data_IF_020493645287
#
_entry.id   IF_020493645287
#
_cell.length_a   1.000
_cell.length_b   1.000
_cell.length_c   1.000
_cell.angle_alpha   90.00
_cell.angle_beta   90.00
_cell.angle_gamma   90.00
#
_symmetry.space_group_name_H-M   'P 1'
#
loop_
_entity.id
_entity.type
_entity.pdbx_description
1 polymer ?
#
# COMPACT_ATOMS: atom_id res chain seq x y z
N UNK A 1 10.95 21.12 -8.98
CA UNK A 1 11.88 20.32 -8.23
C UNK A 1 10.45 18.95 -7.91
N UNK A 2 10.95 17.95 -7.85
CA UNK A 2 10.27 16.94 -7.49
C UNK A 2 9.80 16.65 -6.28
N UNK A 3 8.55 16.06 -6.10
CA UNK A 3 7.83 16.56 -4.91
C UNK A 3 8.50 15.48 -4.53
N UNK A 4 9.18 15.65 -3.42
CA UNK A 4 9.35 15.06 -1.76
C UNK A 4 8.28 14.09 -0.99
N UNK A 5 7.35 14.33 -1.43
CA UNK A 5 5.98 13.64 -0.58
C UNK A 5 6.03 12.34 -0.53
N UNK A 6 5.94 12.17 0.39
CA UNK A 6 6.05 10.35 0.47
C UNK A 6 3.94 10.06 0.09
N UNK A 7 3.98 8.99 -0.51
CA UNK A 7 2.80 8.85 -1.65
C UNK A 7 1.71 7.19 -0.47
N UNK A 8 0.81 7.79 -0.15
CA UNK A 8 0.11 5.99 0.17
C UNK A 8 -0.20 5.20 -1.23
N UNK A 9 0.07 4.09 -0.95
CA UNK A 9 -0.38 2.87 -2.23
C UNK A 9 -1.45 1.97 -1.27
N UNK A 10 -2.41 1.49 -1.65
CA UNK A 10 -3.27 1.15 -1.47
C UNK A 10 -2.94 -0.14 -2.08
N UNK A 11 -2.64 -1.60 -1.91
CA UNK A 11 -3.03 -2.77 -2.26
C UNK A 11 -3.76 -3.72 -2.52
N UNK A 12 -4.85 -4.17 -3.35
CA UNK A 12 -5.82 -5.24 -3.17
C UNK A 12 -5.99 -6.34 -3.83
N UNK A 13 -5.99 -7.68 -3.32
CA UNK A 13 -5.88 -8.47 -4.17
C UNK A 13 -7.33 -9.17 -3.53
N UNK A 14 -8.07 -9.07 -4.78
CA UNK A 14 -9.46 -9.08 -4.52
C UNK A 14 -10.14 -10.78 -4.80
N UNK A 15 -10.91 -11.25 -3.86
CA UNK A 15 -11.74 -12.65 -3.86
C UNK A 15 -12.91 -12.48 -3.11
N UNK A 16 -13.93 -13.24 -3.37
CA UNK A 16 -15.53 -12.90 -3.16
C UNK A 16 -15.54 -13.81 -2.17
N UNK A 17 -14.81 -14.78 -1.08
CA UNK A 17 -14.23 -15.33 0.09
C UNK A 17 -13.92 -14.24 0.85
N UNK A 18 -12.71 -14.06 0.24
CA UNK A 18 -11.60 -13.00 1.27
C UNK A 18 -10.86 -12.33 -0.04
N UNK A 19 -10.20 -11.18 1.38
CA UNK A 19 -10.31 -9.86 0.08
C UNK A 19 -9.42 -9.20 0.56
N UNK A 20 -7.64 -9.35 -0.07
CA UNK A 20 -6.27 -9.01 0.66
C UNK A 20 -6.30 -7.69 0.79
N UNK A 21 -5.54 -7.53 1.65
CA UNK A 21 -5.06 -5.43 1.58
C UNK A 21 -3.76 -5.09 2.17
N UNK A 22 -3.09 -4.19 1.54
CA UNK A 22 -1.99 -4.20 1.74
C UNK A 22 -1.98 -2.25 1.56
N UNK A 23 -1.45 -1.37 2.46
CA UNK A 23 -1.23 0.06 2.89
C UNK A 23 -0.02 0.26 3.17
N UNK A 24 0.70 0.82 1.95
CA UNK A 24 2.45 1.05 1.69
C UNK A 24 2.81 2.56 2.20
N UNK A 25 3.51 2.89 2.61
CA UNK A 25 3.87 4.35 2.45
C UNK A 25 5.25 4.41 1.44
N UNK A 26 5.55 5.17 0.05
CA UNK A 26 5.98 4.89 -0.84
C UNK A 26 7.23 6.31 -0.58
N UNK A 27 8.08 6.41 -0.55
CA UNK A 27 9.03 7.30 -1.08
C UNK A 27 10.51 7.26 -2.05
N UNK A 28 10.31 7.68 -2.67
CA UNK A 28 11.50 7.36 -4.15
C UNK A 28 11.13 5.64 -4.56
N UNK A 29 12.20 5.13 -4.60
CA UNK A 29 12.20 3.10 -4.42
C UNK A 29 11.75 2.70 -3.22
N UNK A 30 11.66 3.31 -1.67
CA UNK A 30 11.91 2.28 -1.16
C UNK A 30 9.94 2.30 -0.47
N UNK A 31 9.76 1.32 0.40
CA UNK A 31 8.52 1.33 0.94
C UNK A 31 8.47 0.66 2.23
N UNK A 32 7.30 1.04 2.64
CA UNK A 32 7.00 1.10 4.26
C UNK A 32 6.14 0.59 4.38
N UNK A 33 5.53 -0.83 4.85
CA UNK A 33 4.42 -1.02 5.41
C UNK A 33 3.80 -0.58 6.28
N UNK A 34 2.79 -0.24 5.99
CA UNK A 34 1.97 0.27 7.28
C UNK A 34 1.12 -0.28 8.05
N UNK A 35 0.13 -1.25 6.88
CA UNK A 35 -0.79 -2.17 7.21
C UNK A 35 -1.14 -2.84 6.36
N UNK A 36 -1.36 -4.26 6.53
CA UNK A 36 -2.15 -5.50 5.92
C UNK A 36 -3.24 -6.20 6.55
N UNK A 37 -4.09 -7.05 6.07
CA UNK A 37 -4.69 -7.46 6.09
C UNK A 37 -5.54 -8.33 5.11
N UNK A 38 -6.55 -9.23 5.44
CA UNK A 38 -7.69 -9.70 4.60
C UNK A 38 -8.85 -10.02 5.49
N UNK A 39 -9.90 -9.22 4.68
CA UNK A 39 -11.57 -9.46 4.98
C UNK A 39 -12.34 -10.25 3.94
#
# INVERSE_FOLDING_TARGET
MPKNSAQIVLGIDPGTALCGYSILSKKGNKFLLINYGCI
#
